data_IF_094636030539
#
_entry.id   IF_094636030539
#
_cell.length_a   1.000
_cell.length_b   1.000
_cell.length_c   1.000
_cell.angle_alpha   90.00
_cell.angle_beta   90.00
_cell.angle_gamma   90.00
#
_symmetry.space_group_name_H-M   'P 1'
#
loop_
_entity.id
_entity.type
_entity.pdbx_description
1 polymer ?
#
# COMPACT_ATOMS: atom_id res chain seq x y z
N UNK A 1 -7.70 7.62 8.11
CA UNK A 1 -7.53 8.21 6.74
C UNK A 1 -5.68 8.16 5.84
N UNK A 2 -5.70 7.77 4.80
CA UNK A 2 -4.35 7.69 4.42
C UNK A 2 -3.96 8.80 3.25
N UNK A 3 -2.47 9.38 3.48
CA UNK A 3 -1.98 10.60 2.80
C UNK A 3 -0.76 9.69 2.19
N UNK A 4 -0.95 9.78 0.95
CA UNK A 4 -0.25 8.44 0.49
C UNK A 4 0.85 9.60 -0.71
N UNK A 5 2.43 10.26 -0.15
CA UNK A 5 3.26 10.68 -0.55
C UNK A 5 3.97 9.81 -1.26
N UNK A 6 4.13 8.97 -1.17
CA UNK A 6 5.04 8.24 -1.84
C UNK A 6 6.96 8.04 -1.78
N UNK A 7 7.24 9.13 -1.76
CA UNK A 7 8.20 9.53 -1.36
C UNK A 7 8.11 11.40 -1.36
N UNK A 8 9.19 11.72 -0.48
CA UNK A 8 9.39 12.85 -0.53
C UNK A 8 10.46 14.41 -1.55
N UNK A 9 10.77 13.33 -2.18
CA UNK A 9 11.43 14.14 -3.59
C UNK A 9 11.01 14.29 -4.53
N UNK A 10 10.93 15.41 -5.00
CA UNK A 10 10.12 15.87 -6.18
C UNK A 10 10.43 15.43 -7.58
N UNK A 11 11.37 15.16 -7.78
CA UNK A 11 12.30 14.76 -9.17
C UNK A 11 11.81 13.58 -9.38
N UNK A 12 11.52 12.49 -8.14
CA UNK A 12 11.17 11.18 -8.45
C UNK A 12 9.27 10.88 -8.76
N UNK A 13 8.88 11.85 -7.73
CA UNK A 13 7.09 11.96 -7.74
C UNK A 13 6.47 12.09 -9.86
N UNK A 14 7.52 13.50 -10.26
CA UNK A 14 7.56 13.37 -11.36
C UNK A 14 7.69 12.21 -12.74
N UNK A 15 8.62 11.57 -11.91
CA UNK A 15 9.60 10.47 -12.58
C UNK A 15 8.60 9.01 -12.78
N UNK A 16 8.27 9.32 -11.51
CA UNK A 16 7.04 7.56 -11.57
C UNK A 16 5.46 8.64 -12.11
N UNK A 17 5.17 9.51 -12.67
CA UNK A 17 4.16 10.39 -13.04
C UNK A 17 3.15 10.41 -11.72
N UNK A 18 3.28 11.03 -10.36
CA UNK A 18 2.45 11.81 -9.68
C UNK A 18 2.40 13.17 -9.98
N UNK A 19 0.93 13.19 -9.98
CA UNK A 19 0.78 15.16 -10.33
C UNK A 19 1.10 16.07 -8.92
N UNK A 20 0.70 15.31 -8.06
CA UNK A 20 0.83 16.19 -6.62
C UNK A 20 2.69 16.23 -6.75
N UNK A 21 2.68 17.47 -5.58
CA UNK A 21 3.78 17.87 -5.05
C UNK A 21 4.01 17.53 -3.67
N UNK A 22 5.13 17.73 -3.00
CA UNK A 22 5.56 17.89 -2.24
C UNK A 22 4.58 18.64 -0.58
N UNK A 23 5.01 19.78 -1.34
CA UNK A 23 3.63 20.85 -0.57
C UNK A 23 2.55 20.46 -0.69
N UNK A 24 1.99 19.89 -1.60
CA UNK A 24 0.29 19.65 -1.64
C UNK A 24 0.52 18.25 -1.08
N UNK A 25 0.97 17.25 -0.08
CA UNK A 25 1.12 16.54 0.58
C UNK A 25 1.17 16.81 1.94
N UNK A 26 1.94 17.74 2.87
CA UNK A 26 2.04 18.51 3.57
C UNK A 26 0.68 19.08 3.84
N UNK A 27 0.39 20.13 2.97
CA UNK A 27 -1.17 20.90 2.73
C UNK A 27 -2.18 20.04 2.97
N UNK A 28 -2.36 18.94 2.04
CA UNK A 28 -3.49 17.83 2.39
C UNK A 28 -3.31 17.19 3.82
N UNK A 29 -2.12 16.80 4.40
CA UNK A 29 -1.66 16.54 5.87
C UNK A 29 -2.36 17.44 7.05
N UNK A 30 -1.93 18.54 6.77
CA UNK A 30 -2.36 19.64 7.84
C UNK A 30 -3.99 20.20 7.44
N UNK A 31 -4.92 20.03 6.82
CA UNK A 31 -5.81 20.00 6.22
C UNK A 31 -6.91 18.93 6.95
N UNK A 32 -5.97 17.87 7.06
CA UNK A 32 -6.61 16.35 7.40
C UNK A 32 -6.76 16.79 9.10
N UNK A 33 -6.13 17.13 9.68
CA UNK A 33 -5.77 17.58 10.97
C UNK A 33 -6.52 18.43 11.47
N UNK A 34 -6.65 19.39 10.84
CA UNK A 34 -7.48 20.62 10.99
C UNK A 34 -8.89 19.94 10.62
N UNK A 35 -9.48 19.56 9.87
CA UNK A 35 -10.89 18.62 9.36
C UNK A 35 -11.09 17.43 10.52
N UNK A 36 -10.45 17.21 11.74
CA UNK A 36 -10.45 16.71 13.03
C UNK A 36 -10.63 14.90 12.63
N UNK A 37 -9.25 14.74 11.51
CA UNK A 37 -8.39 13.68 11.44
C UNK A 37 -7.87 13.01 12.66
N UNK A 38 -7.85 12.11 13.41
CA UNK A 38 -6.90 11.60 14.86
C UNK A 38 -5.91 10.52 14.17
N UNK A 39 -6.62 9.78 13.16
CA UNK A 39 -5.82 8.74 12.56
C UNK A 39 -5.56 8.79 11.40
N UNK A 40 -4.13 9.45 11.16
CA UNK A 40 -3.43 9.76 9.88
C UNK A 40 -2.28 8.50 9.30
N UNK A 41 -2.64 7.66 8.34
CA UNK A 41 -1.32 7.27 8.19
C UNK A 41 -0.89 7.08 6.74
N UNK A 42 0.55 7.18 6.50
CA UNK A 42 1.38 7.76 5.28
C UNK A 42 1.71 6.62 4.48
N UNK A 43 1.92 6.59 2.94
CA UNK A 43 2.19 5.37 2.37
C UNK A 43 3.66 6.04 1.80
N UNK A 44 4.68 5.63 1.77
CA UNK A 44 5.96 4.90 1.42
C UNK A 44 6.54 4.21 0.51
N UNK A 45 7.16 4.57 -0.54
CA UNK A 45 7.78 3.27 -1.32
C UNK A 45 9.20 3.71 -1.46
N UNK A 46 10.19 2.24 -0.90
CA UNK A 46 11.05 2.40 -1.09
C UNK A 46 11.96 1.60 -2.40
N UNK A 47 13.06 1.73 -3.05
CA UNK A 47 13.34 1.43 -4.10
C UNK A 47 12.65 2.16 -5.39
N UNK A 48 12.26 3.29 -5.27
CA UNK A 48 11.92 4.39 -6.55
C UNK A 48 13.17 4.53 -7.60
N UNK A 49 12.81 4.67 -8.81
CA UNK A 49 13.64 4.76 -9.72
C UNK A 49 14.56 6.01 -9.24
N UNK A 50 15.69 6.25 -9.53
CA UNK A 50 16.60 7.46 -8.68
C UNK A 50 16.66 7.69 -7.17
N UNK A 51 16.24 6.70 -6.68
CA UNK A 51 16.69 7.43 -4.96
C UNK A 51 17.81 6.53 -4.09
N UNK A 52 18.37 7.03 -3.60
CA UNK A 52 19.26 6.07 -2.38
C UNK A 52 19.07 6.06 -1.70
N UNK A 53 20.39 5.59 -0.42
CA UNK A 53 19.53 5.41 1.14
C UNK A 53 19.38 7.39 1.34
N UNK A 54 20.44 8.35 1.36
CA UNK A 54 20.01 9.72 1.38
C UNK A 54 18.63 10.03 1.36
N UNK A 55 18.07 10.02 -0.06
CA UNK A 55 16.75 10.18 -0.61
C UNK A 55 15.71 9.77 0.57
N UNK A 56 16.19 8.09 0.87
CA UNK A 56 14.94 7.72 2.09
C UNK A 56 14.98 8.59 3.27
N UNK A 57 16.30 8.61 3.72
CA UNK A 57 17.10 9.40 4.81
C UNK A 57 15.75 10.35 4.80
N UNK A 58 16.22 11.55 4.02
CA UNK A 58 15.42 12.82 3.71
C UNK A 58 13.91 12.53 3.74
N UNK A 59 13.35 11.60 3.13
CA UNK A 59 12.03 10.65 2.76
C UNK A 59 11.34 10.73 4.53
N UNK A 60 12.37 10.56 4.65
CA UNK A 60 11.94 10.30 6.67
C UNK A 60 12.01 11.28 7.47
N UNK A 61 12.63 12.00 7.35
CA UNK A 61 12.88 13.27 7.89
C UNK A 61 11.59 13.84 8.01
N UNK A 62 11.34 14.22 6.88
CA UNK A 62 10.27 15.09 6.09
C UNK A 62 8.68 14.57 6.83
N UNK A 63 8.72 12.92 6.61
CA UNK A 63 7.11 12.67 7.29
C UNK A 63 7.88 12.26 9.02
N UNK A 64 8.65 12.41 9.81
CA UNK A 64 8.54 12.70 11.02
C UNK A 64 8.22 14.00 11.52
N UNK A 65 8.53 15.56 10.69
CA UNK A 65 8.17 16.80 10.91
C UNK A 65 6.63 16.48 10.96
N UNK A 66 6.15 15.87 9.94
CA UNK A 66 4.48 15.70 9.84
C UNK A 66 3.72 14.97 11.35
N UNK A 67 4.19 14.06 11.44
CA UNK A 67 4.20 13.46 12.83
C UNK A 67 3.36 12.71 12.30
N UNK A 68 2.75 11.18 11.16
CA UNK A 68 1.37 10.89 11.22
C UNK A 68 1.58 9.87 12.30
N UNK A 69 0.23 9.12 12.31
CA UNK A 69 -0.21 7.97 13.62
C UNK A 69 0.47 6.54 13.25
N UNK A 70 0.31 6.16 12.15
CA UNK A 70 1.17 5.26 11.38
C UNK A 70 1.65 5.55 9.72
N UNK A 71 2.96 4.60 9.60
CA UNK A 71 3.90 4.28 8.19
C UNK A 71 3.31 3.24 7.60
N UNK A 72 3.12 3.45 6.38
CA UNK A 72 2.69 1.83 5.88
C UNK A 72 4.43 2.35 4.62
N UNK A 73 5.36 1.11 4.52
CA UNK A 73 6.47 1.13 3.89
C UNK A 73 6.65 0.14 2.79
N UNK A 74 6.43 0.26 1.60
CA UNK A 74 6.02 -0.71 0.36
C UNK A 74 7.56 -0.83 0.03
N UNK A 75 7.24 -1.81 -0.46
CA UNK A 75 8.77 -2.30 -1.13
C UNK A 75 8.14 -1.85 -2.80
N UNK A 76 8.88 -1.54 -3.83
CA UNK A 76 8.68 -1.34 -5.00
C UNK A 76 8.47 -2.94 -5.61
N UNK A 77 7.18 -2.25 -6.10
CA UNK A 77 6.60 -4.06 -7.29
C UNK A 77 6.65 -3.71 -8.33
N UNK A 78 7.77 -4.71 -9.39
CA UNK A 78 7.87 -4.36 -10.99
C UNK A 78 6.70 -5.01 -11.10
N UNK A 79 5.66 -4.65 -11.81
CA UNK A 79 4.24 -5.19 -12.71
C UNK A 79 5.20 -5.10 -13.92
N UNK A 80 4.70 -6.50 -15.60
CA UNK A 80 5.16 -6.54 -16.92
C UNK A 80 4.95 -5.36 -17.57
N UNK A 81 3.78 -4.87 -16.83
CA UNK A 81 3.18 -3.54 -17.96
C UNK A 81 3.17 -2.32 -18.10
N UNK A 82 4.08 -2.22 -16.63
CA UNK A 82 4.31 -0.78 -16.19
C UNK A 82 5.15 0.26 -17.10
N UNK A 83 5.42 1.88 -16.69
CA UNK A 83 6.47 2.20 -17.56
C UNK A 83 7.46 2.50 -16.96
N UNK A 84 7.45 1.49 -15.74
CA UNK A 84 8.86 1.32 -14.93
C UNK A 84 9.65 0.52 -15.10
N UNK A 85 8.74 -0.73 -16.13
CA UNK A 85 9.63 -2.04 -16.99
C UNK A 85 10.38 -1.37 -17.87
N UNK A 86 9.71 -0.31 -18.70
CA UNK A 86 10.50 0.04 -19.85
C UNK A 86 11.82 1.56 -19.46
N UNK A 87 11.76 2.13 -18.01
CA UNK A 87 12.42 2.34 -17.17
C UNK A 87 13.75 1.83 -17.02
N UNK A 88 13.43 0.51 -16.49
CA UNK A 88 14.53 -0.76 -16.00
C UNK A 88 14.94 -1.05 -17.12
N UNK A 89 14.25 -1.11 -18.35
CA UNK A 89 15.09 -1.67 -20.06
C UNK A 89 15.93 -0.99 -20.35
N UNK A 90 15.82 0.55 -20.06
CA UNK A 90 16.98 1.75 -20.49
C UNK A 90 18.34 1.94 -19.26
N UNK A 91 17.90 1.71 -18.07
CA UNK A 91 18.95 2.10 -17.02
C UNK A 91 18.91 0.96 -16.03
N UNK A 92 18.57 -0.49 -16.64
CA UNK A 92 19.17 -1.52 -15.69
C UNK A 92 18.16 -1.08 -14.25
N UNK A 93 18.17 -2.92 -14.00
CA UNK A 93 17.40 -2.71 -12.14
C UNK A 93 18.60 -2.81 -11.08
N UNK A 94 19.72 -2.51 -11.53
CA UNK A 94 20.59 -2.22 -10.50
C UNK A 94 20.26 -0.18 -9.93
N UNK A 95 19.19 -0.07 -11.16
CA UNK A 95 18.99 1.41 -10.56
C UNK A 95 17.94 1.77 -9.64
N UNK A 96 17.67 0.48 -8.92
CA UNK A 96 16.59 0.50 -7.88
C UNK A 96 17.53 -0.08 -6.86
N UNK A 97 17.64 1.12 -5.84
CA UNK A 97 18.48 0.70 -4.56
C UNK A 97 17.11 0.58 -3.53
N UNK A 98 16.36 -0.95 -3.46
CA UNK A 98 16.03 -1.44 -2.07
C UNK A 98 16.84 -2.37 -1.32
N UNK A 99 17.01 -1.67 -0.39
CA UNK A 99 18.76 -2.70 0.33
C UNK A 99 18.26 -2.70 1.52
N UNK A 100 19.06 -3.70 2.50
CA UNK A 100 18.33 -3.67 3.76
C UNK A 100 18.73 -2.55 4.62
N UNK A 101 19.44 -1.86 4.06
CA UNK A 101 19.88 -0.25 4.78
C UNK A 101 18.97 0.93 4.61
N UNK A 102 18.11 0.09 3.34
CA UNK A 102 16.83 1.26 3.05
C UNK A 102 15.78 1.15 3.97
N UNK A 103 15.43 -0.11 4.10
CA UNK A 103 14.93 -0.95 5.01
C UNK A 103 14.68 -0.29 6.56
N UNK A 104 15.83 -0.38 6.95
CA UNK A 104 16.47 0.13 7.94
C UNK A 104 16.27 1.19 8.94
N UNK A 105 16.55 2.23 7.68
CA UNK A 105 16.09 3.94 7.92
C UNK A 105 14.69 3.73 8.00
N UNK A 106 13.73 3.25 7.08
CA UNK A 106 12.49 3.29 7.43
C UNK A 106 12.21 2.63 8.58
N UNK A 107 12.58 1.61 9.14
CA UNK A 107 11.89 1.31 10.13
C UNK A 107 12.30 2.30 11.51
N UNK A 108 13.97 2.59 11.34
CA UNK A 108 13.87 3.28 12.26
C UNK A 108 13.73 4.71 12.34
N UNK A 109 13.32 5.21 11.83
CA UNK A 109 12.27 6.47 11.47
C UNK A 109 10.70 6.22 12.06
N UNK A 110 10.53 5.03 11.79
CA UNK A 110 9.02 4.76 11.97
C UNK A 110 9.29 4.55 14.16
N UNK A 111 10.12 3.41 14.32
CA UNK A 111 10.71 3.75 15.67
C UNK A 111 10.63 4.85 16.79
N UNK A 112 11.30 5.70 16.07
CA UNK A 112 11.67 7.12 16.82
C UNK A 112 10.38 8.10 16.70
N UNK A 113 9.46 8.11 15.72
CA UNK A 113 8.07 8.23 16.29
C UNK A 113 7.09 7.54 16.96
N UNK A 114 7.51 6.55 17.74
CA UNK A 114 6.72 5.75 18.43
C UNK A 114 6.12 4.49 17.89
N UNK A 115 6.12 4.35 16.72
CA UNK A 115 5.34 3.09 16.16
C UNK A 115 6.07 1.86 16.26
N UNK A 116 5.23 0.62 15.99
CA UNK A 116 5.39 -0.99 15.97
C UNK A 116 5.22 -1.49 14.67
N UNK A 117 5.82 -2.14 14.33
CA UNK A 117 5.18 -2.77 13.10
C UNK A 117 4.06 -3.71 13.45
N UNK A 118 3.00 -3.87 13.09
CA UNK A 118 1.60 -4.38 13.53
C UNK A 118 0.96 -5.41 12.18
N UNK A 119 1.21 -5.37 10.79
CA UNK A 119 1.27 -6.17 10.01
C UNK A 119 2.41 -5.80 8.50
N UNK A 120 2.37 -7.15 7.85
CA UNK A 120 3.55 -7.40 7.25
C UNK A 120 2.70 -8.18 5.53
N UNK A 121 2.94 -8.05 4.69
CA UNK A 121 2.79 -8.83 3.32
C UNK A 121 3.63 -8.75 2.27
N UNK A 122 3.91 -9.85 1.35
CA UNK A 122 4.78 -10.01 0.31
C UNK A 122 4.17 -9.74 -0.98
N UNK A 123 4.27 -9.64 -2.06
CA UNK A 123 3.89 -9.18 -3.26
C UNK A 123 4.31 -10.09 -4.22
N UNK A 124 4.49 -10.57 -5.29
CA UNK A 124 5.13 -11.29 -6.33
C UNK A 124 6.08 -9.90 -6.99
N UNK A 125 7.56 -10.42 -7.10
CA UNK A 125 8.50 -9.07 -7.82
C UNK A 125 8.69 -7.78 -7.24
N UNK A 126 8.91 -7.83 -5.82
CA UNK A 126 9.37 -6.90 -5.39
C UNK A 126 10.75 -6.75 -5.27
N UNK A 127 10.94 -5.26 -5.49
CA UNK A 127 12.29 -4.93 -5.48
C UNK A 127 13.55 -5.13 -4.25
N UNK A 128 14.31 -5.58 -4.11
CA UNK A 128 15.32 -6.22 -3.02
C UNK A 128 14.82 -7.46 -2.62
N UNK A 129 13.65 -8.38 -2.98
CA UNK A 129 12.85 -9.02 -2.27
C UNK A 129 12.15 -9.04 -1.03
N UNK A 130 11.96 -7.65 -0.48
CA UNK A 130 11.31 -7.35 0.93
C UNK A 130 9.94 -7.27 0.97
N UNK A 131 9.70 -7.18 2.33
CA UNK A 131 8.05 -7.13 2.57
C UNK A 131 7.54 -6.03 2.14
N UNK A 132 6.22 -5.84 2.30
CA UNK A 132 5.82 -4.14 2.90
C UNK A 132 5.11 -4.53 4.34
N UNK A 133 5.31 -3.19 5.08
CA UNK A 133 5.37 -3.03 6.30
C UNK A 133 4.48 -2.36 7.02
N UNK A 134 2.96 -2.42 7.68
CA UNK A 134 2.75 -1.17 8.34
C UNK A 134 3.34 -1.34 9.93
N UNK A 135 3.60 0.02 10.12
CA UNK A 135 3.52 0.36 11.32
C UNK A 135 2.81 1.71 11.56
N UNK A 136 2.43 1.33 13.14
CA UNK A 136 1.50 2.74 13.84
C UNK A 136 1.77 2.41 15.19
N UNK A 137 1.02 3.61 15.70
CA UNK A 137 1.04 3.84 17.28
C UNK A 137 0.16 3.06 17.75
N UNK A 138 0.50 2.15 19.02
CA UNK A 138 -0.14 1.80 20.02
C UNK A 138 -1.94 2.36 19.94
N UNK A 139 -2.81 2.17 19.89
CA UNK A 139 -4.25 2.27 19.68
C UNK A 139 -4.36 2.78 18.00
N UNK A 140 -3.60 2.86 17.11
CA UNK A 140 -3.81 3.48 16.19
C UNK A 140 -3.61 2.61 15.16
N UNK A 141 -3.93 0.81 15.34
CA UNK A 141 -3.65 0.00 14.15
C UNK A 141 -4.61 0.10 13.31
N UNK A 142 -4.26 -0.17 12.14
CA UNK A 142 -5.47 -0.01 10.98
C UNK A 142 -6.20 -1.37 11.02
N UNK A 143 -7.34 -1.17 11.64
CA UNK A 143 -8.11 -2.80 11.96
C UNK A 143 -8.34 -3.24 10.51
N UNK A 144 -8.53 -2.80 9.73
CA UNK A 144 -9.10 -3.28 8.15
C UNK A 144 -8.33 -3.99 7.43
N UNK A 145 -6.70 -3.12 7.76
CA UNK A 145 -5.29 -4.11 7.15
C UNK A 145 -5.34 -6.02 8.04
N UNK A 146 -5.33 -5.63 9.45
CA UNK A 146 -5.42 -6.65 10.25
C UNK A 146 -6.40 -7.90 9.57
N UNK A 147 -7.65 -7.45 9.91
CA UNK A 147 -9.08 -8.14 9.35
C UNK A 147 -8.47 -8.84 7.80
N UNK A 148 -7.65 -7.93 6.73
CA UNK A 148 -7.98 -8.65 5.45
C UNK A 148 -6.36 -9.69 5.40
N UNK A 149 -5.46 -9.29 6.04
CA UNK A 149 -4.32 -10.04 5.84
C UNK A 149 -4.12 -11.23 6.72
N UNK A 150 -4.95 -10.85 7.90
CA UNK A 150 -5.15 -12.60 8.64
C UNK A 150 -6.77 -13.24 8.45
N UNK A 151 -7.70 -13.03 7.08
CA UNK A 151 -8.24 -13.48 6.56
C UNK A 151 -9.83 -13.81 7.69
N UNK A 152 -9.81 -13.54 8.67
CA UNK A 152 -10.48 -13.57 10.25
C UNK A 152 -11.68 -13.42 9.78
N UNK A 153 -12.34 -12.83 8.96
CA UNK A 153 -13.78 -12.18 8.74
C UNK A 153 -13.89 -12.06 7.15
N UNK A 154 -15.31 -12.25 6.76
CA UNK A 154 -15.98 -12.89 5.19
C UNK A 154 -15.80 -11.42 4.69
N UNK A 155 -15.45 -11.23 3.39
CA UNK A 155 -15.34 -10.14 2.87
C UNK A 155 -16.09 -10.34 1.86
N UNK A 156 -17.08 -9.26 1.29
CA UNK A 156 -17.68 -9.02 0.50
C UNK A 156 -17.09 -7.83 -0.45
N UNK A 157 -16.54 -8.23 -1.81
CA UNK A 157 -15.89 -7.59 -2.74
C UNK A 157 -16.78 -6.84 -3.94
N UNK A 158 -16.64 -5.81 -4.13
CA UNK A 158 -17.54 -5.37 -5.35
C UNK A 158 -16.74 -4.42 -6.28
N UNK A 159 -17.00 -4.59 -7.57
CA UNK A 159 -16.03 -4.28 -8.76
C UNK A 159 -15.39 -5.62 -9.65
N UNK A 160 -15.13 -4.73 -10.65
CA UNK A 160 -14.24 -5.74 -11.68
C UNK A 160 -12.94 -6.18 -11.28
N UNK A 161 -12.41 -7.43 -11.61
CA UNK A 161 -11.59 -8.14 -11.09
C UNK A 161 -11.20 -8.15 -9.28
N UNK A 162 -12.72 -7.49 -8.51
CA UNK A 162 -12.23 -8.02 -6.69
C UNK A 162 -12.91 -9.84 -6.60
N UNK A 163 -12.35 -9.92 -5.47
CA UNK A 163 -12.41 -11.64 -5.00
C UNK A 163 -13.02 -11.00 -3.71
N UNK A 164 -14.47 -11.81 -3.70
CA UNK A 164 -15.47 -12.36 -2.12
C UNK A 164 -14.87 -13.24 -1.50
N UNK A 165 -14.54 -13.24 -0.28
CA UNK A 165 -14.18 -14.20 0.61
C UNK A 165 -15.13 -14.44 1.31
N UNK A 166 -15.64 -16.03 1.47
CA UNK A 166 -16.39 -16.11 2.69
C UNK A 166 -15.35 -17.24 3.96
N UNK A 167 -15.34 -16.53 4.88
CA UNK A 167 -14.46 -17.04 6.26
C UNK A 167 -15.72 -17.90 7.22
N UNK A 168 -15.21 -19.47 6.96
CA UNK A 168 -16.18 -19.98 8.27
C UNK A 168 -15.42 -20.31 9.36
N UNK A 169 -16.36 -20.58 10.50
CA UNK A 169 -16.30 -20.39 11.57
C UNK A 169 -15.39 -21.63 11.95
N UNK A 170 -14.98 -22.49 11.32
CA UNK A 170 -13.75 -23.50 11.03
C UNK A 170 -12.10 -23.41 10.58
N UNK A 171 -12.18 -22.44 10.01
CA UNK A 171 -11.44 -21.43 9.25
C UNK A 171 -10.87 -22.05 7.79
N UNK A 172 -12.02 -22.59 7.07
CA UNK A 172 -12.34 -22.64 5.77
C UNK A 172 -12.67 -21.78 5.01
N UNK A 173 -11.98 -21.05 3.93
CA UNK A 173 -12.38 -19.93 3.26
C UNK A 173 -12.36 -20.40 1.49
N UNK A 174 -13.84 -20.11 1.34
CA UNK A 174 -14.06 -19.77 -0.07
C UNK A 174 -13.92 -18.57 -0.89
N UNK A 175 -13.84 -18.56 -1.90
CA UNK A 175 -13.42 -17.12 -2.79
C UNK A 175 -14.85 -17.27 -4.17
N UNK A 176 -15.23 -16.23 -4.40
CA UNK A 176 -15.68 -15.53 -5.78
C UNK A 176 -15.20 -14.40 -6.12
N UNK A 177 -14.54 -14.99 -7.47
CA UNK A 177 -13.65 -14.04 -8.01
C UNK A 177 -15.10 -13.14 -9.36
N UNK A 178 -14.62 -11.84 -9.24
CA UNK A 178 -15.73 -10.91 -10.22
C UNK A 178 -14.47 -11.38 -11.57
N UNK A 179 -14.99 -10.77 -12.72
CA UNK A 179 -14.92 -11.10 -13.83
C UNK A 179 -13.65 -9.71 -14.02
N UNK A 180 -12.35 -9.72 -14.99
CA UNK A 180 -11.48 -8.40 -14.49
C UNK A 180 -11.79 -7.71 -15.61
N UNK A 181 -12.16 -7.80 -16.68
CA UNK A 181 -12.51 -6.75 -17.61
C UNK A 181 -14.02 -5.94 -17.34
N UNK A 182 -14.03 -4.34 -17.07
CA UNK A 182 -14.86 -3.84 -16.68
C UNK A 182 -16.22 -4.01 -17.81
N UNK A 183 -15.77 -4.20 -19.05
CA UNK A 183 -17.60 -4.31 -19.98
C UNK A 183 -17.66 -5.58 -19.52
N UNK A 184 -17.47 -6.62 -19.67
CA UNK A 184 -17.59 -8.15 -19.19
C UNK A 184 -18.30 -8.07 -17.79
N UNK A 185 -17.75 -7.04 -17.25
CA UNK A 185 -18.33 -7.49 -15.77
C UNK A 185 -19.22 -6.61 -15.78
N UNK A 186 -19.64 -5.33 -16.19
CA UNK A 186 -21.06 -4.94 -16.41
C UNK A 186 -22.38 -5.54 -17.08
N UNK A 187 -21.69 -6.26 -18.48
CA UNK A 187 -22.47 -7.21 -19.02
C UNK A 187 -23.16 -8.44 -18.21
N UNK A 188 -22.53 -9.36 -17.37
CA UNK A 188 -22.54 -9.90 -16.72
C UNK A 188 -23.07 -10.04 -15.13
N UNK A 189 -22.93 -8.24 -14.81
CA UNK A 189 -23.53 -8.28 -13.45
C UNK A 189 -24.71 -8.96 -12.57
N UNK A 190 -25.71 -9.05 -12.87
CA UNK A 190 -26.45 -10.17 -12.93
C UNK A 190 -25.61 -11.89 -11.69
N UNK A 191 -25.12 -12.49 -13.38
CA UNK A 191 -24.27 -13.15 -12.71
C UNK A 191 -23.15 -13.45 -11.89
N UNK A 192 -22.45 -11.90 -11.64
CA UNK A 192 -21.31 -12.23 -10.93
C UNK A 192 -22.21 -11.94 -9.03
N UNK A 193 -23.70 -11.18 -9.14
CA UNK A 193 -24.50 -11.19 -8.00
C UNK A 193 -24.81 -12.79 -7.27
N UNK A 194 -25.14 -13.38 -8.59
CA UNK A 194 -25.62 -14.87 -8.28
C UNK A 194 -24.84 -15.39 -7.84
N UNK A 195 -23.68 -15.91 -8.12
CA UNK A 195 -22.41 -16.71 -7.76
C UNK A 195 -21.85 -16.01 -6.50
N UNK A 196 -22.38 -14.82 -6.08
CA UNK A 196 -21.97 -14.01 -4.64
C UNK A 196 -23.25 -14.46 -3.76
N UNK A 197 -24.23 -14.66 -3.95
CA UNK A 197 -25.64 -15.33 -3.22
C UNK A 197 -25.17 -16.53 -2.90
N UNK A 198 -24.62 -17.30 -3.81
CA UNK A 198 -24.56 -18.40 -3.86
C UNK A 198 -23.66 -18.89 -2.91
N UNK A 199 -22.21 -18.39 -2.91
CA UNK A 199 -21.30 -18.40 -2.20
C UNK A 199 -21.46 -18.12 -0.84
N UNK A 200 -22.40 -17.21 -0.37
CA UNK A 200 -23.25 -16.68 1.13
C UNK A 200 -23.96 -17.24 1.63
N UNK A 201 -24.75 -17.99 0.34
CA UNK A 201 -26.04 -18.86 1.23
C UNK A 201 -25.83 -20.13 1.48
N UNK A 202 -25.37 -21.05 0.63
CA UNK A 202 -24.74 -22.26 0.65
C UNK A 202 -24.10 -22.40 2.23
N UNK A 203 -24.47 -23.37 3.00
CA UNK A 203 -24.01 -24.28 4.05
C UNK A 203 -22.70 -25.09 3.97
#
# INVERSE_FOLDING_TARGET
ISVNPQTMKEETLRLIGRQHTVEQVKEAFYLAREKGFTNINMDLILGLPGEDEEDVRRTIEEVKKLNPDSLTVHSLAIKRASRLNQWIEENGIEALHNTDETMKIAENGAREMGMVPYYLYRQKNMSGNFENVGYAREGRFGIYNILIMEEVQTIIALGAGTVTKRVYGNGRIERCDNVKDVGLYIEKIDEMIDRKRKLLTEE
#
